data_IF_503697517588
#
_entry.id   IF_503697517588
#
_cell.length_a   1.000
_cell.length_b   1.000
_cell.length_c   1.000
_cell.angle_alpha   90.00
_cell.angle_beta   90.00
_cell.angle_gamma   90.00
#
_symmetry.space_group_name_H-M   'P 1'
#
loop_
_entity.id
_entity.type
_entity.pdbx_description
1 polymer ?
#
# COMPACT_ATOMS: atom_id res chain seq x y z
N UNK A 1 -4.64 -13.53 45.20
CA UNK A 1 -5.68 -12.71 44.39
C UNK A 1 -5.64 -12.45 42.96
N UNK A 2 -6.36 -13.50 42.68
CA UNK A 2 -6.81 -13.36 40.99
C UNK A 2 -7.74 -12.58 40.85
N UNK A 3 -7.51 -11.43 40.54
CA UNK A 3 -8.21 -9.63 40.27
C UNK A 3 -8.78 -10.27 39.08
N UNK A 4 -10.25 -10.47 39.24
CA UNK A 4 -10.92 -10.79 38.37
C UNK A 4 -11.56 -9.81 37.06
N UNK A 5 -10.74 -8.58 37.77
CA UNK A 5 -10.81 -7.46 36.71
C UNK A 5 -9.47 -6.59 36.77
N UNK A 6 -8.95 -6.23 35.57
CA UNK A 6 -7.48 -5.67 35.21
C UNK A 6 -7.72 -3.70 33.97
N UNK A 7 -7.75 -2.58 35.28
CA UNK A 7 -8.29 -1.56 35.23
C UNK A 7 -9.71 -1.27 34.87
N UNK A 8 -10.58 -2.17 35.87
CA UNK A 8 -11.96 -2.27 35.68
C UNK A 8 -12.40 -2.88 34.12
N UNK A 9 -11.85 -3.64 33.66
CA UNK A 9 -12.19 -4.35 32.55
C UNK A 9 -12.25 -5.87 33.17
N UNK A 10 -13.38 -6.64 33.07
CA UNK A 10 -13.08 -8.43 32.89
C UNK A 10 -12.30 -8.79 32.03
N UNK A 11 -11.77 -9.60 32.88
CA UNK A 11 -10.38 -10.12 32.50
C UNK A 11 -10.79 -11.38 31.23
N UNK A 12 -11.85 -11.77 31.18
CA UNK A 12 -12.17 -12.72 30.15
C UNK A 12 -12.39 -11.96 28.93
N UNK A 13 -12.96 -10.18 29.25
CA UNK A 13 -13.04 -10.15 28.19
C UNK A 13 -11.67 -9.56 27.45
N UNK A 14 -10.74 -9.09 28.20
CA UNK A 14 -9.60 -8.81 27.95
C UNK A 14 -8.45 -9.98 27.06
N UNK A 15 -8.71 -11.44 28.05
CA UNK A 15 -8.69 -12.33 26.89
C UNK A 15 -9.34 -12.71 26.18
N UNK A 16 -10.30 -12.02 25.74
CA UNK A 16 -11.19 -12.32 24.33
C UNK A 16 -10.70 -11.22 23.24
N UNK A 17 -10.06 -10.43 23.33
CA UNK A 17 -9.42 -9.28 22.99
C UNK A 17 -8.26 -9.51 22.17
N UNK A 18 -7.19 -10.96 23.65
CA UNK A 18 -5.90 -11.00 22.80
C UNK A 18 -6.72 -12.39 21.80
N UNK A 19 -7.41 -13.13 22.17
CA UNK A 19 -7.48 -13.79 21.15
C UNK A 19 -7.85 -13.91 20.03
N UNK A 20 -8.78 -12.63 19.59
CA UNK A 20 -9.05 -11.86 18.38
C UNK A 20 -7.78 -11.33 17.74
N UNK A 21 -7.09 -11.10 18.32
CA UNK A 21 -5.56 -10.29 18.10
C UNK A 21 -4.66 -11.99 17.41
N UNK A 22 -4.75 -12.32 18.49
CA UNK A 22 -4.14 -13.88 17.88
C UNK A 22 -4.40 -14.35 16.62
N UNK A 23 -5.69 -14.46 16.50
CA UNK A 23 -6.33 -15.26 15.53
C UNK A 23 -6.05 -14.74 14.01
N UNK A 24 -6.02 -13.42 14.04
CA UNK A 24 -5.77 -11.93 13.09
C UNK A 24 -4.46 -12.28 12.60
N UNK A 25 -3.48 -12.15 13.74
CA UNK A 25 -2.02 -12.46 13.27
C UNK A 25 -1.53 -13.70 12.68
N UNK A 26 -2.15 -14.79 12.91
CA UNK A 26 -2.06 -16.01 12.25
C UNK A 26 -3.08 -16.27 11.20
N UNK A 27 -3.46 -15.31 10.46
CA UNK A 27 -4.20 -15.17 9.75
C UNK A 27 -5.72 -16.27 9.45
N UNK A 28 -6.24 -16.31 10.71
CA UNK A 28 -7.19 -17.09 10.83
C UNK A 28 -8.93 -16.04 10.89
N UNK A 29 -8.48 -15.21 11.47
CA UNK A 29 -9.71 -13.97 11.14
C UNK A 29 -9.72 -12.51 10.26
N UNK A 30 -10.33 -12.50 9.16
CA UNK A 30 -10.23 -11.36 8.82
C UNK A 30 -10.08 -10.07 9.46
N UNK A 31 -9.33 -8.79 8.69
CA UNK A 31 -9.35 -7.79 9.36
C UNK A 31 -10.46 -7.09 9.52
N UNK A 32 -11.74 -7.23 9.10
CA UNK A 32 -12.67 -6.44 9.13
C UNK A 32 -13.77 -7.12 10.41
N UNK A 33 -13.32 -8.20 9.94
CA UNK A 33 -14.07 -8.92 11.33
C UNK A 33 -13.21 -8.88 12.76
N UNK A 34 -12.37 -9.04 12.67
CA UNK A 34 -11.19 -8.54 13.81
C UNK A 34 -11.65 -7.00 14.35
N UNK A 35 -11.79 -5.87 13.50
CA UNK A 35 -12.13 -4.69 13.47
C UNK A 35 -13.69 -4.76 14.54
N UNK A 36 -14.57 -5.15 13.62
CA UNK A 36 -15.86 -5.12 14.02
C UNK A 36 -16.11 -5.75 15.79
N UNK A 37 -15.56 -7.09 15.58
CA UNK A 37 -15.58 -7.88 17.06
C UNK A 37 -14.83 -6.95 17.88
N UNK A 38 -13.93 -6.74 18.10
CA UNK A 38 -13.52 -5.77 18.59
C UNK A 38 -13.49 -4.62 19.73
N UNK A 39 -14.17 -3.64 18.24
CA UNK A 39 -14.71 -2.80 18.85
C UNK A 39 -16.57 -2.98 20.11
N UNK A 40 -17.07 -3.88 19.32
CA UNK A 40 -18.04 -4.47 19.91
C UNK A 40 -17.63 -4.82 21.12
N UNK A 41 -16.82 -5.46 21.40
CA UNK A 41 -16.45 -5.98 22.64
C UNK A 41 -15.48 -4.32 23.47
N UNK A 42 -15.09 -3.67 23.22
CA UNK A 42 -14.74 -2.35 23.67
C UNK A 42 -15.99 -1.36 24.04
N UNK A 43 -16.77 -1.17 23.51
CA UNK A 43 -18.27 -0.95 23.38
C UNK A 43 -18.72 -0.90 25.06
N UNK A 44 -19.10 -2.01 25.87
CA UNK A 44 -19.32 -2.40 26.35
C UNK A 44 -18.31 -2.16 27.93
N UNK A 45 -17.18 -1.95 27.20
CA UNK A 45 -16.39 -1.83 28.46
C UNK A 45 -16.15 -0.54 29.24
N UNK A 46 -15.87 -0.12 30.18
CA UNK A 46 -15.54 0.95 30.57
C UNK A 46 -13.75 1.92 30.11
N UNK A 47 -14.58 2.69 29.60
CA UNK A 47 -13.11 4.03 28.87
C UNK A 47 -12.01 4.34 30.29
N UNK A 48 -10.86 4.16 30.05
CA UNK A 48 -10.07 4.48 30.98
C UNK A 48 -9.45 5.86 30.71
N UNK A 49 -9.62 6.50 32.23
CA UNK A 49 -8.72 7.54 32.59
C UNK A 49 -7.72 7.66 32.09
N UNK A 50 -6.75 9.04 31.81
CA UNK A 50 -5.90 9.46 31.83
C UNK A 50 -5.07 9.06 32.42
N UNK A 51 -5.29 8.73 33.96
CA UNK A 51 -4.10 8.11 34.84
C UNK A 51 -4.18 7.04 34.67
N UNK A 52 -5.17 6.10 34.51
CA UNK A 52 -5.17 4.64 34.11
C UNK A 52 -4.35 4.04 33.24
N UNK A 53 -4.30 5.21 31.83
CA UNK A 53 -3.66 4.96 30.45
C UNK A 53 -2.00 5.35 31.38
N UNK A 54 -1.79 6.23 31.59
CA UNK A 54 -0.40 6.45 31.94
C UNK A 54 -0.11 5.09 33.12
N UNK A 55 -0.65 4.66 33.72
CA UNK A 55 -0.28 3.45 34.80
C UNK A 55 0.00 2.13 33.93
N UNK A 56 -1.08 1.70 33.04
CA UNK A 56 -0.89 0.86 31.96
C UNK A 56 0.54 1.02 30.61
N UNK A 57 0.68 2.53 30.35
CA UNK A 57 1.70 2.29 30.12
C UNK A 57 3.08 1.96 30.38
N UNK A 58 3.39 2.75 32.15
CA UNK A 58 4.29 2.36 33.40
C UNK A 58 4.76 0.79 33.15
N UNK A 59 3.33 0.20 33.20
CA UNK A 59 3.18 -1.56 33.65
C UNK A 59 4.36 -1.86 33.02
N UNK A 60 3.58 -1.92 31.32
CA UNK A 60 3.91 -2.42 29.92
C UNK A 60 5.48 -2.15 30.25
N UNK A 61 5.93 -1.12 30.21
CA UNK A 61 7.42 -0.61 30.54
C UNK A 61 8.30 -1.44 31.37
N UNK A 62 7.95 -1.36 32.66
CA UNK A 62 8.13 -1.97 33.62
C UNK A 62 8.51 -3.59 33.41
N UNK A 63 7.56 -3.98 32.83
CA UNK A 63 7.51 -5.81 32.56
C UNK A 63 8.65 -6.09 31.27
N UNK A 64 8.65 -5.02 30.29
CA UNK A 64 9.72 -4.80 29.22
C UNK A 64 11.56 -5.15 29.78
N UNK A 65 11.04 -3.90 30.47
CA UNK A 65 12.60 -2.94 31.12
C UNK A 65 13.18 -4.26 31.77
N UNK A 66 12.46 -5.24 33.16
CA UNK A 66 12.94 -5.85 34.07
C UNK A 66 13.04 -7.48 33.73
N UNK A 67 12.68 -7.49 31.92
CA UNK A 67 12.98 -8.70 31.07
C UNK A 67 11.54 -9.83 32.34
N UNK A 68 10.64 -9.22 33.43
CA UNK A 68 9.71 -10.29 33.69
C UNK A 68 8.59 -10.83 32.69
N UNK A 69 8.61 -10.36 31.69
CA UNK A 69 8.13 -10.86 30.00
C UNK A 69 8.54 -12.94 30.22
N UNK A 70 10.16 -12.94 30.69
CA UNK A 70 10.78 -14.04 30.58
C UNK A 70 9.92 -15.33 31.09
N UNK A 71 8.57 -15.12 31.85
CA UNK A 71 8.48 -16.01 32.87
C UNK A 71 6.59 -16.02 32.40
N UNK A 72 5.82 -17.13 32.43
CA UNK A 72 4.72 -17.02 31.52
C UNK A 72 4.12 -16.25 32.32
N UNK A 73 3.39 -15.67 33.61
CA UNK A 73 2.86 -14.89 34.09
C UNK A 73 2.88 -13.62 34.22
N UNK A 74 4.09 -13.16 33.96
CA UNK A 74 4.55 -11.97 33.16
C UNK A 74 3.96 -11.81 31.55
N UNK A 75 4.55 -13.17 31.11
CA UNK A 75 4.08 -13.00 29.17
C UNK A 75 2.40 -12.75 29.45
N UNK A 76 1.99 -13.44 29.98
CA UNK A 76 0.45 -13.22 29.86
C UNK A 76 -0.27 -12.15 30.53
N UNK A 77 0.29 -11.67 31.43
CA UNK A 77 0.19 -10.00 31.96
C UNK A 77 0.20 -8.95 30.93
N UNK A 78 1.91 -8.75 30.39
CA UNK A 78 2.45 -8.06 29.18
C UNK A 78 1.10 -8.44 28.05
N UNK A 79 0.79 -9.31 27.86
CA UNK A 79 0.06 -9.36 26.83
C UNK A 79 -1.72 -9.45 27.17
N UNK A 80 -1.90 -9.04 28.13
CA UNK A 80 -2.92 -8.79 28.45
C UNK A 80 -3.22 -6.98 28.55
N UNK A 81 -2.12 -6.47 29.01
CA UNK A 81 -2.02 -5.00 29.07
C UNK A 81 -1.80 -4.69 28.00
N UNK A 82 -0.91 -5.28 26.94
CA UNK A 82 -1.18 -4.81 25.20
C UNK A 82 -2.60 -4.81 24.48
N UNK A 83 -3.47 -6.33 24.67
CA UNK A 83 -4.76 -6.59 24.43
C UNK A 83 -5.46 -4.87 24.67
N UNK A 84 -5.43 -4.03 25.98
CA UNK A 84 -5.95 -3.08 26.23
C UNK A 84 -5.40 -2.24 25.85
N UNK A 85 -4.58 -2.08 25.61
CA UNK A 85 -3.48 -0.79 25.14
C UNK A 85 -3.68 0.15 23.61
N UNK A 86 -4.15 -1.94 22.61
CA UNK A 86 -3.91 -1.64 21.57
C UNK A 86 -5.39 -2.24 20.74
N UNK A 87 -6.09 -1.18 20.53
CA UNK A 87 -7.37 -1.82 19.46
C UNK A 87 -7.37 -2.37 18.25
N UNK A 88 -7.93 -2.83 17.39
CA UNK A 88 -7.61 -3.15 16.30
C UNK A 88 -7.44 -2.12 15.27
N UNK A 89 -6.54 -2.39 14.81
CA UNK A 89 -5.40 -0.94 14.37
C UNK A 89 -6.32 -0.81 12.54
N UNK A 90 -6.85 0.73 12.73
CA UNK A 90 -7.28 1.37 11.36
C UNK A 90 -6.38 1.04 10.48
N UNK A 91 -6.80 1.88 8.78
CA UNK A 91 -5.67 1.75 7.72
C UNK A 91 -5.00 2.79 8.08
N UNK A 92 -5.18 3.97 9.09
CA UNK A 92 -4.40 5.11 9.31
C UNK A 92 -2.87 3.98 10.22
N UNK A 93 -3.17 3.51 10.76
CA UNK A 93 -2.72 2.62 12.11
C UNK A 93 -1.23 1.68 11.37
N UNK A 94 -2.53 0.71 10.32
CA UNK A 94 -1.63 0.12 9.70
C UNK A 94 -0.38 0.56 8.42
N UNK A 95 -0.40 1.84 8.11
CA UNK A 95 0.04 2.40 7.47
C UNK A 95 1.60 3.06 7.98
N UNK A 96 1.52 3.22 8.99
CA UNK A 96 2.23 3.65 10.15
C UNK A 96 3.40 2.45 10.59
N UNK A 97 2.53 1.65 11.04
CA UNK A 97 3.55 0.39 10.88
C UNK A 97 4.34 -0.17 10.00
N UNK A 98 3.10 0.13 8.80
CA UNK A 98 4.34 -0.02 7.70
C UNK A 98 5.59 0.41 7.37
N UNK A 99 5.36 2.21 8.34
CA UNK A 99 6.55 2.79 7.96
C UNK A 99 7.78 2.65 8.47
N UNK A 100 7.38 1.90 10.18
CA UNK A 100 8.17 1.81 10.93
C UNK A 100 8.69 0.43 10.40
N UNK A 101 8.27 -0.64 10.03
CA UNK A 101 9.15 -1.64 9.68
C UNK A 101 9.70 -1.60 8.63
N UNK A 102 9.13 -0.33 7.64
CA UNK A 102 10.73 -0.15 6.46
C UNK A 102 11.57 0.32 7.14
N UNK A 103 11.67 0.99 8.13
CA UNK A 103 12.64 1.85 8.79
C UNK A 103 13.53 1.02 9.66
N UNK A 104 12.86 -0.53 10.71
CA UNK A 104 13.66 -1.06 10.99
C UNK A 104 14.04 -2.39 9.60
N UNK A 105 13.41 -2.65 8.98
CA UNK A 105 14.09 -3.09 7.97
C UNK A 105 15.54 -3.01 7.25
N UNK A 106 15.86 -1.59 7.27
CA UNK A 106 16.81 -0.69 6.81
C UNK A 106 18.18 -0.76 8.16
N UNK A 107 17.77 -0.99 8.94
CA UNK A 107 18.39 -1.06 10.11
C UNK A 107 19.28 -2.26 10.71
N UNK A 108 18.25 -3.36 10.57
CA UNK A 108 18.53 -4.60 10.89
C UNK A 108 18.16 -5.44 9.51
N UNK A 109 19.36 -5.53 8.73
CA UNK A 109 18.89 -6.05 7.37
C UNK A 109 19.17 -7.82 7.70
N UNK A 110 19.24 -8.14 8.96
CA UNK A 110 19.18 -10.07 9.40
C UNK A 110 18.31 -10.62 9.72
N UNK A 111 17.03 -9.67 10.17
CA UNK A 111 15.90 -9.72 10.25
C UNK A 111 14.61 -9.50 9.11
N UNK A 112 15.29 -9.70 7.96
CA UNK A 112 14.26 -9.15 7.07
C UNK A 112 12.95 -10.24 6.53
N UNK A 113 13.19 -11.28 6.92
CA UNK A 113 12.43 -12.59 6.69
C UNK A 113 11.23 -12.37 7.43
N UNK A 114 11.83 -11.50 8.55
CA UNK A 114 10.39 -11.54 9.55
C UNK A 114 9.73 -10.05 9.93
N UNK A 115 10.26 -9.48 9.00
CA UNK A 115 9.78 -8.07 8.70
C UNK A 115 9.24 -8.11 7.29
N UNK A 116 9.66 -8.87 6.84
CA UNK A 116 8.80 -9.37 5.22
C UNK A 116 7.45 -10.44 5.28
N UNK A 117 7.45 -11.04 6.09
CA UNK A 117 6.20 -11.30 6.59
C UNK A 117 5.45 -10.75 7.71
N UNK A 118 5.50 -9.88 8.39
CA UNK A 118 4.87 -8.91 8.85
C UNK A 118 4.33 -7.96 7.68
N UNK A 119 5.47 -7.50 6.94
CA UNK A 119 5.07 -5.88 5.99
C UNK A 119 3.57 -7.10 5.27
N UNK A 120 3.91 -8.46 4.84
CA UNK A 120 3.14 -9.17 3.86
C UNK A 120 1.48 -8.83 4.49
N UNK A 121 1.48 -9.39 5.45
CA UNK A 121 0.33 -9.18 6.57
C UNK A 121 -0.51 -7.75 6.42
N UNK A 122 0.00 -7.91 7.00
CA UNK A 122 -0.28 -5.95 6.89
C UNK A 122 -0.70 -4.96 5.64
N UNK A 123 -0.04 -5.78 4.29
CA UNK A 123 -0.17 -5.20 2.85
C UNK A 123 -1.26 -6.12 2.79
N UNK A 124 -1.73 -7.45 3.01
CA UNK A 124 -3.16 -8.38 2.96
C UNK A 124 -4.03 -7.81 3.56
N UNK A 125 -3.74 -6.88 4.80
CA UNK A 125 -5.20 -6.39 5.45
C UNK A 125 -5.78 -5.19 4.71
N UNK A 126 -4.69 -4.53 3.94
CA UNK A 126 -5.11 -3.25 3.39
C UNK A 126 -5.85 -3.41 2.29
N UNK A 127 -5.38 -4.64 1.54
CA UNK A 127 -5.83 -4.79 0.26
C UNK A 127 -7.19 -5.80 0.40
N UNK A 128 -7.11 -6.32 1.31
CA UNK A 128 -8.67 -7.40 1.50
C UNK A 128 -9.61 -6.01 2.51
N UNK A 129 -9.31 -5.23 2.77
CA UNK A 129 -10.43 -3.93 3.21
C UNK A 129 -11.21 -3.90 1.86
N UNK A 130 -12.53 -4.67 1.73
CA UNK A 130 -13.53 -4.50 0.81
C UNK A 130 -13.78 -3.19 -0.16
N UNK A 131 -13.42 -1.91 0.33
CA UNK A 131 -13.44 -0.30 0.13
C UNK A 131 -12.09 0.02 -0.80
N UNK A 132 -11.09 -1.25 -0.91
CA UNK A 132 -9.71 -0.31 -1.04
C UNK A 132 -9.55 -0.75 -2.57
N UNK A 133 -10.37 -1.97 -3.40
CA UNK A 133 -9.98 -2.53 -3.98
C UNK A 133 -9.70 -1.77 -5.77
N UNK A 134 -9.86 0.03 -5.35
CA UNK A 134 -9.03 1.01 -6.21
C UNK A 134 -7.85 1.29 -5.70
N UNK A 135 -7.24 0.38 -5.39
CA UNK A 135 -5.85 0.66 -4.67
C UNK A 135 -4.49 -0.41 -5.51
N UNK A 136 -3.92 0.54 -6.27
CA UNK A 136 -2.10 -0.50 -6.91
C UNK A 136 -1.60 -1.30 -5.66
N UNK A 137 -1.33 -2.33 -5.22
CA UNK A 137 -0.57 -2.72 -4.69
C UNK A 137 0.94 -2.84 -4.29
N UNK A 138 0.97 -2.34 -5.21
CA UNK A 138 2.89 -1.97 -5.38
C UNK A 138 2.96 -0.44 -4.65
N UNK A 139 2.22 0.38 -4.96
CA UNK A 139 2.26 1.55 -4.50
C UNK A 139 1.65 2.15 -4.10
N UNK A 140 0.09 1.59 -3.33
CA UNK A 140 -0.90 1.81 -2.78
C UNK A 140 -1.63 3.37 -3.37
N UNK A 141 -0.98 3.87 -3.98
CA UNK A 141 -1.77 4.21 -4.73
C UNK A 141 -3.03 4.41 -5.27
N UNK A 142 -4.26 5.15 -5.22
CA UNK A 142 -5.60 4.84 -5.95
C UNK A 142 -5.27 4.33 -7.08
N UNK A 143 -6.19 3.65 -7.73
CA UNK A 143 -6.09 3.44 -9.38
C UNK A 143 -6.28 4.34 -10.18
N UNK A 144 -7.28 5.04 -9.79
CA UNK A 144 -8.46 5.93 -10.23
C UNK A 144 -7.16 7.34 -10.56
N UNK A 145 -6.13 7.78 -9.35
CA UNK A 145 -5.08 8.57 -9.25
C UNK A 145 -4.21 8.40 -9.92
N UNK A 146 -3.49 6.99 -10.27
CA UNK A 146 -2.44 6.74 -11.03
C UNK A 146 -3.23 6.24 -12.69
N UNK A 147 -4.23 5.96 -12.79
CA UNK A 147 -5.24 6.50 -14.04
C UNK A 147 -4.59 7.54 -14.81
N UNK A 148 -5.35 9.02 -14.23
CA UNK A 148 -4.59 10.24 -14.35
C UNK A 148 -3.47 10.19 -15.23
N UNK A 149 -2.33 9.83 -15.47
CA UNK A 149 -1.54 9.26 -16.00
C UNK A 149 -1.14 8.35 -16.99
N UNK A 150 -2.38 7.41 -17.11
CA UNK A 150 -2.42 6.76 -18.41
C UNK A 150 -2.02 6.94 -19.49
N UNK A 151 -2.16 8.64 -20.38
CA UNK A 151 -1.85 9.07 -21.07
C UNK A 151 -1.10 10.42 -20.81
N UNK A 152 0.06 10.18 -21.28
CA UNK A 152 0.54 11.62 -21.89
C UNK A 152 0.66 12.63 -22.86
N UNK A 153 1.19 13.82 -22.62
CA UNK A 153 0.70 14.81 -24.18
C UNK A 153 2.43 14.91 -25.07
N UNK A 154 2.44 14.34 -25.88
CA UNK A 154 3.92 14.28 -26.64
C UNK A 154 3.53 15.78 -27.54
N UNK A 155 4.81 16.18 -27.92
CA UNK A 155 4.91 17.53 -28.78
C UNK A 155 4.30 17.15 -30.00
N UNK A 156 5.23 15.74 -30.54
CA UNK A 156 5.20 15.17 -31.73
C UNK A 156 3.77 14.78 -32.52
N UNK A 157 3.21 13.43 -31.07
CA UNK A 157 2.50 12.76 -31.56
C UNK A 157 0.85 13.53 -30.97
N UNK A 158 1.26 14.22 -30.12
CA UNK A 158 0.05 14.29 -29.27
C UNK A 158 -0.32 13.42 -27.99
N UNK A 159 -1.40 13.34 -27.51
CA UNK A 159 -1.78 11.94 -26.64
C UNK A 159 -1.16 10.67 -26.96
N UNK A 160 -0.38 10.15 -26.06
CA UNK A 160 -0.16 8.54 -26.24
C UNK A 160 -0.18 7.90 -24.55
N UNK A 161 -0.62 6.80 -25.02
CA UNK A 161 -1.20 5.76 -23.91
C UNK A 161 0.19 5.49 -23.29
N UNK A 162 0.84 5.23 -21.75
CA UNK A 162 1.96 4.91 -21.24
C UNK A 162 1.97 3.54 -20.65
N UNK A 163 2.56 2.69 -20.36
CA UNK A 163 2.72 1.35 -19.94
C UNK A 163 2.70 1.81 -18.15
N UNK A 164 1.72 0.67 -16.92
CA UNK A 164 1.33 1.17 -16.31
C UNK A 164 2.90 1.47 -15.28
N UNK A 165 3.81 0.91 -15.47
CA UNK A 165 5.24 1.54 -14.34
C UNK A 165 5.18 2.86 -15.08
N UNK A 166 5.40 2.93 -16.36
CA UNK A 166 5.82 4.85 -16.28
C UNK A 166 4.59 5.31 -15.69
N UNK A 167 3.33 5.31 -15.78
CA UNK A 167 2.24 6.12 -15.26
C UNK A 167 2.16 5.62 -13.38
N UNK A 168 2.95 5.19 -13.14
CA UNK A 168 3.35 4.74 -11.44
C UNK A 168 4.36 5.61 -11.25
N UNK A 169 5.37 5.56 -11.70
CA UNK A 169 6.12 6.68 -11.59
C UNK A 169 6.06 7.70 -11.71
N UNK A 170 5.15 8.32 -12.61
CA UNK A 170 4.99 9.99 -12.49
C UNK A 170 4.01 10.15 -10.97
N UNK A 171 3.06 9.62 -11.38
CA UNK A 171 2.41 8.95 -10.26
C UNK A 171 2.75 9.24 -8.54
N UNK A 172 4.11 8.76 -7.94
CA UNK A 172 4.90 8.45 -7.18
C UNK A 172 5.43 10.21 -7.39
N UNK A 173 5.84 10.21 -7.80
CA UNK A 173 6.82 11.33 -7.93
C UNK A 173 5.93 13.05 -7.88
N UNK A 174 4.47 13.07 -8.27
CA UNK A 174 3.49 13.97 -8.29
C UNK A 174 2.47 13.80 -6.56
N UNK A 175 2.46 12.13 -6.17
CA UNK A 175 1.86 12.54 -4.82
C UNK A 175 2.59 12.65 -3.83
N UNK A 176 1.68 13.63 -3.13
CA UNK A 176 1.88 14.24 -1.51
C UNK A 176 2.68 13.78 -0.56
N UNK A 177 3.42 13.94 0.32
CA UNK A 177 4.48 13.92 1.15
C UNK A 177 4.02 12.70 2.06
N UNK A 178 2.64 13.16 2.14
CA UNK A 178 1.69 11.52 3.39
C UNK A 178 1.90 10.55 2.05
N UNK A 179 0.97 10.49 0.72
CA UNK A 179 0.82 9.77 0.16
C UNK A 179 2.22 8.88 -0.29
N UNK A 180 3.44 9.57 -0.89
CA UNK A 180 4.88 9.26 -0.97
C UNK A 180 5.38 8.33 0.37
N UNK A 181 5.07 8.42 1.35
CA UNK A 181 5.19 8.51 2.74
C UNK A 181 4.70 6.19 2.97
N UNK A 182 3.39 6.94 2.81
CA UNK A 182 2.80 5.65 2.30
C UNK A 182 3.42 4.43 1.60
N UNK A 183 3.49 4.95 0.13
CA UNK A 183 3.86 4.59 -1.29
C UNK A 183 5.50 3.80 -0.43
N UNK A 184 6.12 4.21 0.28
CA UNK A 184 7.55 3.74 0.93
C UNK A 184 7.43 2.89 2.01
N UNK A 185 6.74 2.89 2.63
CA UNK A 185 6.34 2.32 4.00
C UNK A 185 5.70 0.72 3.44
N UNK A 186 4.69 1.03 2.69
CA UNK A 186 4.56 -0.47 1.98
C UNK A 186 5.55 -0.85 1.34
N UNK A 187 7.21 -0.37 1.28
CA UNK A 187 8.55 -1.22 0.58
C UNK A 187 7.72 -1.26 -0.65
N UNK A 188 7.04 -0.79 -1.10
CA UNK A 188 6.87 -0.62 -3.23
C UNK A 188 8.27 -0.68 -3.49
N UNK A 189 8.21 -2.04 -4.01
CA UNK A 189 9.93 -2.14 -4.66
C UNK A 189 10.05 -1.06 -5.78
N UNK A 190 11.03 -0.27 -5.44
CA UNK A 190 11.38 0.90 -6.63
C UNK A 190 11.13 0.34 -7.73
N UNK A 191 10.09 0.76 -8.74
CA UNK A 191 9.66 0.33 -10.01
C UNK A 191 11.01 -0.43 -10.97
N UNK A 192 10.74 -1.73 -10.79
CA UNK A 192 12.20 -2.77 -10.80
C UNK A 192 13.06 -1.69 -11.90
N UNK A 193 14.45 -1.72 -11.94
CA UNK A 193 14.91 -1.12 -12.67
C UNK A 193 14.85 -1.67 -14.55
N UNK A 194 14.67 -3.02 -14.51
CA UNK A 194 14.60 -3.93 -15.49
C UNK A 194 12.93 -3.38 -16.18
N UNK A 195 11.67 -3.34 -14.89
CA UNK A 195 10.50 -3.20 -15.73
C UNK A 195 10.07 -2.28 -16.01
N UNK A 196 10.95 -0.97 -15.52
CA UNK A 196 11.34 0.54 -16.19
C UNK A 196 11.61 0.53 -17.58
N UNK A 197 13.05 0.19 -17.34
CA UNK A 197 13.35 -0.38 -18.72
C UNK A 197 12.35 -0.70 -19.62
N UNK A 198 11.78 -1.78 -19.83
CA UNK A 198 11.12 -2.98 -20.56
C UNK A 198 10.03 -1.73 -20.64
N UNK A 199 9.49 -0.78 -20.06
CA UNK A 199 8.43 -0.13 -20.05
C UNK A 199 8.79 0.82 -20.96
N UNK A 200 9.82 1.63 -20.95
CA UNK A 200 10.60 2.36 -21.80
C UNK A 200 10.86 2.29 -23.08
N UNK A 201 11.46 0.87 -23.19
CA UNK A 201 11.53 0.11 -24.74
C UNK A 201 9.80 -0.05 -25.14
N UNK A 202 9.15 -0.29 -24.84
CA UNK A 202 8.32 -0.54 -25.57
C UNK A 202 6.93 0.97 -26.06
N UNK A 203 7.31 1.52 -25.08
CA UNK A 203 7.29 2.90 -25.42
C UNK A 203 7.83 3.60 -26.73
N UNK A 204 8.94 3.32 -26.68
CA UNK A 204 9.37 4.04 -27.31
C UNK A 204 9.61 2.84 -28.40
N UNK A 205 9.15 2.23 -28.50
CA UNK A 205 9.15 1.33 -30.42
C UNK A 205 7.66 1.61 -30.85
N UNK A 206 6.49 1.34 -30.12
CA UNK A 206 5.87 1.85 -30.70
C UNK A 206 5.61 3.55 -31.04
N UNK A 207 6.11 4.35 -30.88
CA UNK A 207 6.37 5.95 -30.77
C UNK A 207 6.99 6.35 -31.59
N UNK A 208 8.48 5.55 -31.73
CA UNK A 208 9.69 6.16 -32.68
C UNK A 208 9.50 6.17 -34.32
N UNK A 209 8.83 5.25 -34.93
CA UNK A 209 8.75 5.63 -36.04
C UNK A 209 7.30 6.63 -36.65
N UNK A 210 6.12 6.69 -35.98
CA UNK A 210 5.24 7.46 -36.43
C UNK A 210 6.00 9.15 -35.81
N UNK A 211 6.79 9.33 -34.90
CA UNK A 211 7.68 10.54 -34.63
C UNK A 211 8.92 11.11 -35.92
N UNK A 212 9.32 9.75 -36.46
CA UNK A 212 10.59 10.29 -37.58
C UNK A 212 9.96 10.53 -38.51
N UNK A 213 8.47 9.89 -39.12
CA UNK A 213 7.68 10.16 -40.05
C UNK A 213 7.16 11.82 -40.43
N UNK A 214 6.70 12.25 -39.26
CA UNK A 214 6.46 14.02 -38.62
C UNK A 214 7.26 14.67 -38.66
N UNK A 215 8.46 14.10 -38.00
CA UNK A 215 9.54 14.97 -37.93
C UNK A 215 10.09 15.26 -39.30
N UNK A 216 10.65 14.52 -39.74
CA UNK A 216 11.32 14.57 -41.54
C UNK A 216 10.23 15.41 -42.42
N UNK A 217 8.57 15.36 -42.11
CA UNK A 217 7.61 16.74 -43.46
C UNK A 217 8.28 18.17 -42.83
N UNK A 218 8.92 18.57 -41.19
CA UNK A 218 9.70 19.49 -41.34
C UNK A 218 10.26 20.31 -42.18
N UNK A 219 11.35 19.49 -42.52
CA UNK A 219 12.23 19.64 -43.60
C UNK A 219 12.48 19.16 -44.71
N UNK A 220 11.46 18.31 -45.55
CA UNK A 220 11.47 17.45 -46.46
C UNK A 220 9.84 17.28 -46.93
N UNK A 221 9.69 18.01 -48.27
CA UNK A 221 8.83 18.11 -48.96
C UNK A 221 7.57 16.87 -49.37
N UNK A 222 8.72 15.86 -49.58
CA UNK A 222 8.06 14.63 -49.95
C UNK A 222 7.26 13.82 -48.51
N UNK A 223 7.58 13.97 -47.50
CA UNK A 223 7.58 13.19 -46.39
C UNK A 223 6.16 14.30 -45.73
N UNK A 224 5.56 15.25 -46.17
CA UNK A 224 4.56 15.93 -45.98
C UNK A 224 3.25 15.09 -46.08
N UNK A 225 3.01 14.07 -46.96
CA UNK A 225 1.75 13.49 -47.53
C UNK A 225 1.84 12.26 -46.83
N UNK A 226 3.08 11.27 -46.48
CA UNK A 226 3.14 10.64 -45.32
C UNK A 226 2.78 11.20 -44.21
N UNK A 227 3.33 12.06 -43.55
CA UNK A 227 3.25 12.44 -42.27
C UNK A 227 1.73 13.05 -42.18
N UNK A 228 1.04 13.33 -43.06
CA UNK A 228 -0.43 13.58 -42.88
C UNK A 228 -1.37 12.24 -42.81
N UNK A 229 -0.82 11.01 -43.34
CA UNK A 229 -1.71 9.91 -42.88
C UNK A 229 -1.15 9.30 -41.86
N UNK A 230 -0.23 9.26 -41.28
CA UNK A 230 0.44 9.27 -40.57
C UNK A 230 -0.15 9.69 -38.62
N UNK A 231 -0.50 11.46 -39.14
CA UNK A 231 -1.15 11.73 -38.25
C UNK A 231 -2.34 11.46 -38.37
N UNK A 232 -3.42 11.13 -39.09
CA UNK A 232 -5.03 10.89 -38.99
C UNK A 232 -5.06 8.96 -38.61
N UNK A 233 -4.17 8.34 -39.07
CA UNK A 233 -3.70 7.33 -38.20
C UNK A 233 -3.84 7.10 -37.10
N UNK A 234 -2.74 8.16 -36.27
CA UNK A 234 -2.68 8.08 -34.87
C UNK A 234 -3.51 8.58 -34.15
N UNK A 235 -4.30 9.41 -34.52
CA UNK A 235 -5.54 10.83 -34.49
C UNK A 235 -6.95 9.15 -34.30
N UNK A 236 -7.13 8.37 -35.20
CA UNK A 236 -7.64 7.24 -35.21
C UNK A 236 -8.39 6.39 -33.84
N UNK A 237 -9.51 6.77 -33.49
CA UNK A 237 -10.18 5.74 -32.18
C UNK A 237 -9.21 4.09 -32.07
N UNK A 238 -9.32 3.83 -33.45
CA UNK A 238 -8.90 2.38 -33.34
C UNK A 238 -7.34 2.25 -33.34
N UNK A 239 -6.75 2.99 -33.68
CA UNK A 239 -5.32 2.92 -33.12
C UNK A 239 -5.32 3.50 -32.04
N UNK A 240 -5.49 4.56 -31.47
CA UNK A 240 -5.61 4.74 -30.21
C UNK A 240 -6.04 3.54 -29.33
N UNK A 241 -6.80 2.73 -28.99
CA UNK A 241 -7.47 1.79 -28.42
C UNK A 241 -6.53 0.56 -28.79
N UNK A 242 -5.89 -0.08 -30.16
CA UNK A 242 -5.04 -1.01 -30.23
C UNK A 242 -3.45 -0.10 -29.42
N UNK A 243 -2.74 0.70 -29.38
CA UNK A 243 -1.99 1.31 -28.40
C UNK A 243 -2.21 1.44 -27.46
N UNK A 244 -3.31 1.37 -26.63
CA UNK A 244 -3.81 0.84 -25.08
C UNK A 244 -3.75 -0.12 -25.09
N UNK A 245 -4.35 -1.47 -25.68
CA UNK A 245 -4.28 -2.74 -25.50
C UNK A 245 -2.66 -3.35 -25.35
N UNK A 246 -1.89 -2.66 -26.48
CA UNK A 246 -0.17 -2.95 -26.17
C UNK A 246 0.25 -2.31 -24.93
N UNK A 247 -0.21 -1.30 -24.56
CA UNK A 247 0.36 -0.83 -22.94
C UNK A 247 -0.80 -0.87 -22.06
N UNK A 248 -1.55 -2.32 -22.19
CA UNK A 248 -2.25 -2.22 -20.88
C UNK A 248 -1.84 -3.03 -19.89
N UNK A 249 -0.76 -3.88 -19.97
CA UNK A 249 0.03 -5.14 -19.46
C UNK A 249 0.17 -4.13 -17.79
N UNK A 250 -1.49 -5.36 -17.09
CA UNK A 250 -0.51 -5.07 -15.05
C UNK A 250 -1.99 -3.98 -15.16
N UNK A 251 -2.70 -3.04 -16.03
CA UNK A 251 -3.96 -2.41 -15.79
C UNK A 251 -4.99 -3.06 -15.09
N UNK A 252 -5.73 -2.52 -14.33
CA UNK A 252 -7.26 -2.81 -14.21
C UNK A 252 -7.76 -3.11 -15.58
N UNK A 253 -8.98 -3.76 -15.97
CA UNK A 253 -10.02 -3.81 -17.02
C UNK A 253 -10.14 -2.99 -17.36
N UNK A 254 -10.90 -1.78 -15.92
CA UNK A 254 -11.84 -0.35 -16.18
C UNK A 254 -10.61 0.54 -16.73
N UNK A 255 -9.24 0.28 -16.84
CA UNK A 255 -8.55 1.54 -17.50
C UNK A 255 -7.52 1.06 -18.76
N UNK A 256 -8.32 -0.15 -18.84
CA UNK A 256 -7.82 -0.46 -20.59
C UNK A 256 -8.02 0.39 -21.64
#
# INVERSE_FOLDING_TARGET
>A
MEANTLFGWPVESIDKLRALRQQANEGLLPIAEWRSQDKALRERLPALSEDEQKLLDQLSMDIITTRAYRNERGELLLSRLHAIEHPAPDNAKLREELTQLAALAQKHPEDQEVLGRERARIVGWLLGDSNEGDRDPLTMLPWSYIARFRTVDDPVLGLVPQPLTTARKVAIEQATAEQRADAQAVGGQRVEPLAEASAGLTLHSLTRFPKLVLESAASDNEAREPAQTVRALWASPAIQQLLRQETSGGWPPEFH
#
